data_IF_106581284902
#
_entry.id   IF_106581284902
#
_cell.length_a   1.000
_cell.length_b   1.000
_cell.length_c   1.000
_cell.angle_alpha   90.00
_cell.angle_beta   90.00
_cell.angle_gamma   90.00
#
_symmetry.space_group_name_H-M   'P 1'
#
loop_
_entity.id
_entity.type
_entity.pdbx_description
1 polymer ?
#
# COMPACT_ATOMS: atom_id res chain seq x y z
N UNK A 1 -13.58 -45.76 15.58
CA UNK A 1 -12.69 -44.56 15.46
C UNK A 1 -13.13 -43.91 14.98
N UNK A 2 -13.51 -42.75 15.74
CA UNK A 2 -14.70 -41.86 15.76
C UNK A 2 -13.93 -40.59 14.93
N UNK A 3 -13.76 -39.93 13.55
CA UNK A 3 -13.27 -39.15 13.26
C UNK A 3 -13.62 -37.92 13.86
N UNK A 4 -12.60 -37.56 14.56
CA UNK A 4 -12.66 -35.70 15.41
C UNK A 4 -12.52 -35.16 13.64
N UNK A 5 -13.71 -34.15 13.66
CA UNK A 5 -13.88 -33.47 12.74
C UNK A 5 -13.14 -32.56 13.04
N UNK A 6 -12.27 -31.80 12.71
CA UNK A 6 -11.45 -30.08 13.23
C UNK A 6 -12.27 -29.47 12.80
N UNK A 7 -13.46 -28.61 13.40
CA UNK A 7 -14.29 -27.06 12.98
C UNK A 7 -13.49 -26.03 13.01
N UNK A 8 -13.06 -26.44 11.76
CA UNK A 8 -12.54 -24.65 11.50
C UNK A 8 -12.86 -23.28 12.46
N UNK A 9 -12.27 -22.95 12.76
CA UNK A 9 -12.52 -21.81 13.36
C UNK A 9 -12.71 -20.70 12.53
N UNK A 10 -14.14 -19.70 12.63
CA UNK A 10 -14.96 -19.11 11.58
C UNK A 10 -14.30 -18.10 11.16
N UNK A 11 -13.35 -17.92 9.85
CA UNK A 11 -12.46 -17.00 9.53
C UNK A 11 -13.93 -15.64 9.31
N UNK A 12 -13.32 -14.83 9.62
CA UNK A 12 -14.11 -13.31 9.54
C UNK A 12 -13.55 -12.80 8.57
N UNK A 13 -13.81 -12.96 6.92
CA UNK A 13 -13.97 -12.07 6.34
C UNK A 13 -14.11 -10.42 6.51
N UNK A 14 -13.53 -9.28 6.51
CA UNK A 14 -14.34 -8.07 6.09
C UNK A 14 -14.47 -8.31 4.81
N UNK A 15 -16.48 -8.42 4.69
CA UNK A 15 -16.58 -8.48 3.82
C UNK A 15 -16.43 -7.52 2.65
N UNK A 16 -15.79 -6.62 2.13
CA UNK A 16 -15.68 -6.32 0.78
C UNK A 16 -14.09 -5.74 0.65
N UNK A 17 -14.10 -5.66 -1.02
CA UNK A 17 -12.74 -4.55 -1.26
C UNK A 17 -13.13 -3.68 -1.04
N UNK A 18 -12.02 -2.62 -0.24
CA UNK A 18 -11.98 -1.13 0.11
C UNK A 18 -11.69 -0.80 -0.93
N UNK A 19 -11.66 0.58 -1.38
CA UNK A 19 -11.05 1.63 -1.79
C UNK A 19 -10.86 2.94 -1.24
N UNK A 20 -9.84 4.00 -1.35
CA UNK A 20 -9.51 4.81 -1.24
C UNK A 20 -8.91 5.77 -1.95
N UNK A 21 -9.28 7.02 -2.00
CA UNK A 21 -8.36 8.23 -2.90
C UNK A 21 -7.91 8.90 -2.08
N UNK A 22 -6.68 9.20 -2.73
CA UNK A 22 -5.51 10.15 -1.67
C UNK A 22 -4.71 11.25 -2.40
N UNK A 23 -4.58 12.38 -1.95
CA UNK A 23 -3.48 13.03 -3.27
C UNK A 23 -3.01 14.01 -2.22
N UNK A 24 -1.71 14.23 -2.61
CA UNK A 24 -0.51 15.06 -1.83
C UNK A 24 0.28 15.58 -2.89
N UNK A 25 1.09 16.80 -2.24
CA UNK A 25 1.92 17.25 -2.97
C UNK A 25 3.57 16.92 -2.70
N UNK A 26 4.75 16.33 -3.23
CA UNK A 26 6.02 16.83 -2.78
C UNK A 26 6.48 18.07 -3.31
N UNK A 27 7.83 18.28 -2.52
CA UNK A 27 8.62 19.22 -2.76
C UNK A 27 10.19 18.48 -2.82
N UNK A 28 10.66 18.57 -3.67
CA UNK A 28 12.23 18.26 -3.64
C UNK A 28 12.90 17.21 -2.70
N UNK A 29 12.69 16.18 -3.34
CA UNK A 29 12.94 14.93 -3.20
C UNK A 29 12.59 14.33 -2.25
N UNK A 30 11.77 14.50 -1.61
CA UNK A 30 11.71 14.11 -0.28
C UNK A 30 10.39 12.91 -0.68
N UNK A 31 10.72 11.52 0.45
CA UNK A 31 9.55 10.63 0.36
C UNK A 31 8.54 10.63 1.22
N UNK A 32 7.64 11.30 1.20
CA UNK A 32 6.38 11.23 1.48
C UNK A 32 4.89 10.44 1.54
N UNK A 33 4.55 10.41 2.59
CA UNK A 33 3.30 9.36 3.28
C UNK A 33 2.18 9.83 2.32
N UNK A 34 1.82 8.99 1.63
CA UNK A 34 -0.12 9.56 0.87
C UNK A 34 -1.32 9.26 1.09
N UNK A 35 -0.96 7.78 2.10
CA UNK A 35 -1.64 7.28 2.73
C UNK A 35 -1.21 5.93 3.64
N UNK A 36 -2.23 6.03 4.56
CA UNK A 36 -1.66 4.88 5.64
C UNK A 36 -3.15 4.23 5.91
N UNK A 37 -2.93 2.63 6.58
CA UNK A 37 -3.64 1.82 6.55
C UNK A 37 -3.34 1.68 8.20
N UNK A 38 -4.16 2.49 9.22
CA UNK A 38 -3.99 2.37 10.44
C UNK A 38 -3.76 1.06 11.38
N UNK A 39 -3.24 1.00 12.22
CA UNK A 39 -4.11 -0.17 13.47
C UNK A 39 -4.19 -1.41 12.91
N UNK A 40 -3.56 -2.11 11.73
CA UNK A 40 -3.73 -3.48 11.14
C UNK A 40 -3.91 -4.43 12.60
N UNK A 41 -4.89 -5.06 13.09
CA UNK A 41 -5.19 -5.97 13.71
C UNK A 41 -3.92 -7.29 13.66
N UNK A 42 -3.64 -7.67 14.72
CA UNK A 42 -3.29 -9.36 14.88
C UNK A 42 -4.11 -10.04 14.17
N UNK A 43 -3.34 -11.18 13.54
CA UNK A 43 -4.18 -12.38 12.75
C UNK A 43 -4.50 -11.57 11.28
N UNK A 44 -3.75 -10.59 11.02
CA UNK A 44 -4.48 -9.66 9.89
C UNK A 44 -3.92 -9.92 8.85
N UNK A 45 -4.35 -10.50 7.66
CA UNK A 45 -3.40 -10.12 6.49
C UNK A 45 -4.17 -9.20 5.26
N UNK A 46 -3.39 -8.35 4.32
CA UNK A 46 -3.99 -7.58 3.93
C UNK A 46 -3.00 -7.44 2.72
N UNK A 47 -4.30 -7.56 1.64
CA UNK A 47 -3.71 -7.32 0.55
C UNK A 47 -4.07 -6.20 0.03
N UNK A 48 -3.40 -5.30 -1.13
CA UNK A 48 -3.41 -4.10 -1.34
C UNK A 48 -2.87 -3.69 -2.72
N UNK A 49 -3.48 -3.34 -3.77
CA UNK A 49 -3.19 -2.52 -4.83
C UNK A 49 -3.53 -1.30 -5.05
N UNK A 50 -2.74 -0.54 -5.35
CA UNK A 50 -2.63 1.51 -5.66
C UNK A 50 -2.21 1.19 -7.37
N UNK A 51 -3.15 2.30 -7.64
CA UNK A 51 -2.75 3.07 -9.10
C UNK A 51 -2.67 4.87 -8.83
N UNK A 52 -1.29 4.64 -9.10
CA UNK A 52 -0.84 6.23 -8.80
C UNK A 52 -0.52 7.28 -10.08
N UNK A 53 -0.96 8.48 -10.58
CA UNK A 53 -0.02 9.17 -11.21
C UNK A 53 0.19 10.79 -10.19
N UNK A 54 0.60 11.41 -11.28
CA UNK A 54 1.80 12.06 -10.53
C UNK A 54 1.94 13.24 -11.65
N UNK A 55 1.89 14.72 -11.80
CA UNK A 55 1.95 16.08 -12.65
C UNK A 55 2.99 16.36 -11.48
N UNK A 56 3.84 16.95 -12.71
CA UNK A 56 4.78 18.14 -11.87
C UNK A 56 4.24 19.32 -12.30
N UNK A 57 4.44 20.38 -11.77
CA UNK A 57 3.49 21.60 -11.84
C UNK A 57 4.02 22.63 -12.53
N UNK A 58 5.14 22.53 -13.24
CA UNK A 58 5.42 23.44 -14.27
C UNK A 58 5.23 22.69 -16.06
N UNK A 59 4.32 21.43 -15.96
CA UNK A 59 4.23 20.73 -16.72
C UNK A 59 5.34 20.01 -17.52
N UNK A 60 6.51 19.95 -16.96
CA UNK A 60 7.56 19.33 -17.53
C UNK A 60 7.54 17.81 -17.46
N UNK A 61 7.14 16.85 -15.89
CA UNK A 61 7.36 15.89 -15.92
C UNK A 61 6.01 14.93 -15.52
N UNK A 62 5.72 13.43 -15.82
CA UNK A 62 4.70 12.63 -15.28
C UNK A 62 5.10 11.63 -15.17
N UNK A 63 4.33 10.88 -14.09
CA UNK A 63 4.61 9.78 -14.11
C UNK A 63 2.69 8.63 -14.36
N UNK A 64 3.28 7.58 -13.60
CA UNK A 64 1.99 6.67 -13.76
C UNK A 64 2.65 5.45 -13.04
N UNK A 65 2.01 4.73 -11.79
CA UNK A 65 2.30 3.38 -11.07
C UNK A 65 1.30 2.55 -11.01
N UNK A 66 1.79 1.31 -10.64
CA UNK A 66 0.48 0.46 -10.26
C UNK A 66 1.71 -0.30 -9.89
N UNK A 67 1.32 -0.46 -8.11
CA UNK A 67 1.89 -1.54 -7.07
C UNK A 67 1.20 -2.46 -6.83
N UNK A 68 1.25 -3.96 -6.38
CA UNK A 68 0.56 -4.46 -5.18
C UNK A 68 1.66 -4.98 -4.10
N UNK A 69 0.93 -5.15 -3.00
CA UNK A 69 1.33 -6.09 -1.87
C UNK A 69 1.09 -6.43 -0.94
N UNK A 70 1.41 -7.84 -0.53
CA UNK A 70 0.57 -8.76 0.37
C UNK A 70 1.23 -8.27 2.34
N UNK A 71 0.57 -8.35 2.88
CA UNK A 71 1.06 -7.95 4.36
C UNK A 71 0.26 -8.86 5.16
N UNK A 72 0.97 -9.09 6.74
CA UNK A 72 0.16 -9.86 7.58
C UNK A 72 1.07 -9.38 9.22
N UNK A 73 0.23 -9.38 10.06
CA UNK A 73 0.49 -8.91 10.94
C UNK A 73 0.36 -9.96 12.23
N UNK A 74 1.54 -10.88 12.60
CA UNK A 74 1.64 -11.99 13.55
C UNK A 74 0.89 -11.46 15.20
N UNK A 75 0.56 -12.39 15.76
CA UNK A 75 0.52 -12.31 16.90
C UNK A 75 1.50 -11.92 17.95
N UNK A 76 1.53 -11.02 18.81
CA UNK A 76 1.98 -10.00 19.30
C UNK A 76 3.47 -9.51 18.56
N UNK A 77 3.59 -9.84 17.15
CA UNK A 77 4.27 -8.58 16.16
C UNK A 77 4.16 -8.20 15.47
N UNK A 78 4.57 -7.35 14.78
CA UNK A 78 5.17 -6.61 13.45
C UNK A 78 4.37 -6.48 12.38
N UNK A 79 3.88 -5.56 12.12
CA UNK A 79 3.54 -5.82 10.12
C UNK A 79 4.58 -6.13 9.58
N UNK A 80 4.53 -7.27 8.88
CA UNK A 80 5.91 -7.70 7.87
C UNK A 80 5.23 -7.92 6.49
N UNK A 81 5.61 -7.47 5.30
CA UNK A 81 5.35 -8.04 4.00
C UNK A 81 6.05 -9.25 3.54
N UNK A 82 5.04 -9.87 2.82
CA UNK A 82 4.95 -11.50 2.66
C UNK A 82 5.29 -11.33 1.30
N UNK A 83 6.85 -11.90 0.78
CA UNK A 83 7.31 -11.88 -0.78
C UNK A 83 7.98 -10.13 -0.61
N UNK A 84 7.93 -9.79 -2.10
CA UNK A 84 8.26 -8.55 -2.34
C UNK A 84 7.10 -7.79 -3.05
N UNK A 85 6.88 -6.08 -2.91
CA UNK A 85 5.74 -5.54 -3.61
C UNK A 85 6.32 -5.69 -5.06
N UNK A 86 5.24 -6.05 -5.68
CA UNK A 86 5.28 -6.08 -7.10
C UNK A 86 4.91 -4.84 -7.80
N UNK A 87 5.93 -4.24 -8.91
CA UNK A 87 5.18 -3.67 -9.81
C UNK A 87 4.77 -3.98 -10.81
N UNK A 88 3.72 -3.77 -10.94
CA UNK A 88 2.94 -4.61 -12.42
C UNK A 88 2.85 -3.27 -13.54
N UNK A 89 3.02 -2.21 -13.07
CA UNK A 89 3.27 -0.85 -14.72
C UNK A 89 4.11 0.07 -13.83
N UNK A 90 5.05 0.36 -14.38
CA UNK A 90 5.51 2.12 -14.69
C UNK A 90 5.63 2.49 -15.68
N UNK A 91 5.61 3.97 -15.72
CA UNK A 91 5.79 5.05 -16.70
C UNK A 91 6.19 6.36 -16.11
N UNK A 92 7.17 6.68 -16.38
CA UNK A 92 8.21 8.00 -15.47
C UNK A 92 8.25 8.92 -16.92
N UNK A 93 8.74 10.23 -16.75
CA UNK A 93 9.51 10.51 -17.53
C UNK A 93 10.97 11.37 -17.04
N UNK A 94 10.78 11.41 -15.88
CA UNK A 94 12.21 11.73 -14.70
C UNK A 94 11.93 10.18 -13.65
N UNK A 95 13.34 9.55 -13.49
CA UNK A 95 13.61 7.63 -13.25
C UNK A 95 14.06 8.39 -11.44
N UNK A 96 14.09 9.66 -10.98
CA UNK A 96 13.84 10.05 -9.47
C UNK A 96 12.37 9.72 -9.28
N UNK A 97 11.27 9.62 -9.60
CA UNK A 97 10.35 9.42 -9.11
C UNK A 97 9.73 8.00 -8.42
N UNK A 98 9.65 7.79 -7.43
CA UNK A 98 9.42 6.92 -6.49
C UNK A 98 7.94 6.40 -6.45
N UNK A 99 7.77 5.04 -6.05
CA UNK A 99 6.05 4.31 -5.13
C UNK A 99 6.73 3.54 -4.24
N UNK A 100 6.54 3.47 -2.88
CA UNK A 100 6.74 2.18 -2.27
C UNK A 100 5.50 2.27 -1.43
N UNK A 101 5.65 1.13 -0.89
CA UNK A 101 5.26 0.50 0.81
C UNK A 101 6.74 0.75 1.86
N UNK A 102 5.36 1.34 3.14
CA UNK A 102 6.51 1.58 4.16
C UNK A 102 6.12 1.00 4.70
N UNK A 103 6.78 0.17 6.00
CA UNK A 103 5.96 -0.53 7.08
C UNK A 103 6.13 0.56 8.32
N UNK A 104 5.18 1.21 9.19
CA UNK A 104 5.42 2.02 10.51
C UNK A 104 4.73 1.04 11.60
N UNK A 105 4.99 0.04 11.65
CA UNK A 105 4.52 -0.88 12.31
C UNK A 105 3.69 -0.47 13.61
N UNK A 106 2.27 -0.53 13.93
CA UNK A 106 0.92 -1.47 13.58
C UNK A 106 0.72 -1.06 12.16
N UNK A 107 1.36 0.29 11.34
CA UNK A 107 0.60 0.72 10.16
C UNK A 107 1.34 0.22 8.93
N UNK A 108 0.70 0.09 7.69
CA UNK A 108 1.00 0.05 6.70
C UNK A 108 0.91 2.09 5.83
N UNK A 109 1.83 1.94 5.26
CA UNK A 109 1.97 3.16 4.22
C UNK A 109 2.60 3.08 2.53
N UNK A 110 1.39 3.75 2.61
CA UNK A 110 2.38 4.09 0.77
C UNK A 110 2.36 5.11 0.72
N UNK A 111 4.60 5.21 0.15
CA UNK A 111 5.12 6.82 -0.47
C UNK A 111 5.15 7.07 -1.88
N UNK A 112 5.36 8.41 -1.70
CA UNK A 112 5.29 8.76 -3.49
C UNK A 112 6.48 9.54 -2.77
N UNK A 113 7.77 9.90 -3.80
CA UNK A 113 8.87 10.70 -3.83
C UNK A 113 9.00 11.49 -5.41
N UNK A 114 9.16 12.42 -5.38
CA UNK A 114 9.23 13.41 -6.57
C UNK A 114 10.85 13.52 -6.91
N UNK A 115 11.26 14.78 -7.31
CA UNK A 115 12.22 14.83 -7.62
C UNK A 115 13.12 16.15 -7.10
N UNK A 116 14.29 16.58 -7.01
CA UNK A 116 14.48 17.51 -6.49
C UNK A 116 14.91 18.96 -7.48
N UNK A 117 14.48 20.00 -6.44
CA UNK A 117 13.99 21.08 -7.05
C UNK A 117 12.61 21.21 -7.75
N UNK A 118 11.71 20.13 -7.92
CA UNK A 118 10.08 19.65 -8.71
C UNK A 118 9.39 19.85 -7.11
N UNK A 119 8.35 20.36 -7.73
CA UNK A 119 6.94 20.29 -7.03
C UNK A 119 6.07 19.37 -8.09
N UNK A 120 6.03 18.13 -7.57
CA UNK A 120 5.07 17.33 -8.39
C UNK A 120 3.75 17.10 -7.05
N UNK A 121 2.71 17.07 -7.97
CA UNK A 121 1.14 16.68 -7.86
C UNK A 121 1.18 15.15 -7.74
N UNK A 122 0.21 14.69 -6.38
CA UNK A 122 0.36 13.01 -6.59
C UNK A 122 -1.23 12.61 -6.65
N UNK A 123 -1.81 11.36 -7.08
CA UNK A 123 -2.87 10.91 -6.86
C UNK A 123 -2.74 9.21 -6.90
N UNK A 124 -3.53 8.84 -6.03
CA UNK A 124 -3.61 7.74 -5.62
C UNK A 124 -4.96 6.82 -5.56
N UNK A 125 -5.41 5.92 -6.31
CA UNK A 125 -6.20 5.11 -5.91
C UNK A 125 -5.54 3.69 -5.18
N UNK A 126 -5.83 3.48 -4.02
CA UNK A 126 -5.70 2.66 -3.30
C UNK A 126 -6.72 1.14 -3.05
N UNK A 127 -7.09 0.33 -3.63
CA UNK A 127 -7.77 -0.88 -3.47
C UNK A 127 -7.31 -2.25 -2.32
N UNK A 128 -7.79 -2.73 -1.29
CA UNK A 128 -7.08 -3.23 -0.58
C UNK A 128 -8.60 -4.14 0.46
N UNK A 129 -8.47 -5.47 0.58
CA UNK A 129 -8.75 -6.39 1.20
C UNK A 129 -8.40 -6.74 2.45
N UNK A 130 -9.24 -7.39 3.64
CA UNK A 130 -8.85 -7.96 4.94
C UNK A 130 -9.34 -8.76 5.05
N UNK A 131 -8.19 -10.07 5.81
CA UNK A 131 -8.21 -11.00 5.77
C UNK A 131 -8.35 -11.31 7.48
N UNK A 132 -8.61 -11.64 8.08
CA UNK A 132 -9.02 -11.46 9.92
C UNK A 132 -9.17 -12.95 10.72
N UNK A 133 -8.30 -13.36 11.23
CA UNK A 133 -8.79 -14.85 11.88
C UNK A 133 -9.44 -14.66 12.94
N UNK A 134 -10.58 -14.62 13.25
CA UNK A 134 -11.46 -14.91 14.30
C UNK A 134 -11.01 -15.07 15.92
#
# INVERSE_FOLDING_TARGET
MTRTQLKAAPVTYSTGLKEKIASLQTTDATSTVIWTLSNILEGTTVWIDCKICAQETSDAERAGYQVSGLFYRPAAGAVTQQGSTVSKFTIESDANYDVEFNISSPDLELKVTGAAGDTTNWVAIIQYFIVTDS
#
